data_IF_386689213123
#
_entry.id   IF_386689213123
#
_cell.length_a   1.000
_cell.length_b   1.000
_cell.length_c   1.000
_cell.angle_alpha   90.00
_cell.angle_beta   90.00
_cell.angle_gamma   90.00
#
_symmetry.space_group_name_H-M   'P 1'
#
loop_
_entity.id
_entity.type
_entity.pdbx_description
1 polymer ?
#
# COMPACT_ATOMS: atom_id res chain seq x y z
N UNK A 1 2.73 -1.03 -34.84
CA UNK A 1 2.12 -0.22 -34.24
C UNK A 1 1.65 0.19 -33.14
N UNK A 2 2.71 1.02 -32.63
CA UNK A 2 2.89 1.63 -31.04
C UNK A 2 1.79 1.87 -30.40
N UNK A 3 0.69 1.47 -30.16
CA UNK A 3 -0.16 1.85 -28.83
C UNK A 3 0.38 2.44 -27.67
N UNK A 4 1.36 3.44 -27.25
CA UNK A 4 1.54 3.98 -26.61
C UNK A 4 0.60 4.61 -25.09
N UNK A 5 0.08 3.90 -25.35
CA UNK A 5 -1.28 4.05 -24.07
C UNK A 5 -1.07 4.01 -22.73
N UNK A 6 0.72 4.63 -22.81
CA UNK A 6 0.79 4.76 -21.34
C UNK A 6 -0.15 6.27 -20.26
N UNK A 7 -0.87 5.82 -20.22
CA UNK A 7 -1.39 6.63 -19.42
C UNK A 7 -0.58 6.60 -17.82
N UNK A 8 0.33 7.37 -17.92
CA UNK A 8 0.52 7.56 -16.64
C UNK A 8 -0.16 7.64 -15.61
N UNK A 9 -0.85 6.90 -15.21
CA UNK A 9 -0.79 6.78 -13.20
C UNK A 9 0.22 6.82 -12.29
N UNK A 10 1.11 7.72 -12.49
CA UNK A 10 1.85 8.35 -11.41
C UNK A 10 1.13 8.15 -10.30
N UNK A 11 1.76 7.25 -9.12
CA UNK A 11 0.92 7.02 -7.59
C UNK A 11 1.33 8.78 -7.08
N UNK A 12 0.17 8.83 -7.15
CA UNK A 12 -0.02 10.69 -6.36
C UNK A 12 0.16 9.49 -4.97
N UNK A 13 1.40 10.64 -4.33
CA UNK A 13 1.91 10.37 -3.29
C UNK A 13 1.13 10.17 -2.18
N UNK A 14 1.33 9.10 -1.19
CA UNK A 14 0.21 9.11 -0.28
C UNK A 14 0.28 10.56 0.68
N UNK A 15 -1.27 10.63 1.01
CA UNK A 15 -1.20 11.93 1.23
C UNK A 15 -0.39 11.94 2.62
N UNK A 16 0.47 12.75 2.78
CA UNK A 16 1.49 12.70 3.92
C UNK A 16 0.32 12.99 5.55
N UNK A 17 0.48 12.90 6.78
CA UNK A 17 -0.07 13.21 7.69
C UNK A 17 0.48 14.62 8.18
N UNK A 18 -0.22 15.26 8.65
CA UNK A 18 0.57 17.15 9.17
C UNK A 18 1.63 16.77 10.07
N UNK A 19 2.49 16.99 10.68
CA UNK A 19 3.24 17.10 11.42
C UNK A 19 2.77 16.86 12.99
N UNK A 20 2.36 17.43 13.06
CA UNK A 20 1.02 17.19 14.61
C UNK A 20 0.70 15.68 14.34
N UNK A 21 0.06 15.67 13.66
CA UNK A 21 -0.64 14.49 13.39
C UNK A 21 0.47 12.81 13.15
N UNK A 22 1.46 13.28 13.03
CA UNK A 22 2.51 12.35 12.85
C UNK A 22 2.83 12.02 14.32
N UNK A 23 3.36 13.27 14.94
CA UNK A 23 4.26 13.30 15.87
C UNK A 23 2.89 12.27 17.16
N UNK A 24 1.59 12.92 16.96
CA UNK A 24 0.56 12.42 17.95
C UNK A 24 0.36 10.37 17.58
N UNK A 25 0.49 10.18 15.93
CA UNK A 25 0.37 8.73 15.54
C UNK A 25 1.71 7.63 16.32
N UNK A 26 3.17 8.44 16.23
CA UNK A 26 4.01 7.78 16.81
C UNK A 26 4.02 7.91 18.20
N UNK A 27 3.25 9.23 19.17
CA UNK A 27 3.09 9.11 20.78
C UNK A 27 1.65 7.89 21.12
N UNK A 28 0.89 8.05 20.21
CA UNK A 28 -0.30 7.07 20.43
C UNK A 28 0.06 5.65 20.95
N UNK A 29 -1.20 5.76 22.15
CA UNK A 29 -1.36 4.40 23.13
C UNK A 29 -2.73 4.26 23.44
N UNK A 30 -3.22 3.14 22.94
CA UNK A 30 -5.07 2.76 23.18
C UNK A 30 -4.89 2.95 24.99
N UNK A 31 -6.37 3.27 25.34
CA UNK A 31 -6.44 4.29 26.64
C UNK A 31 -5.67 5.01 27.08
N UNK A 32 -4.46 5.44 26.31
CA UNK A 32 -4.09 6.96 26.89
C UNK A 32 -4.83 8.16 26.47
N UNK A 33 -4.59 9.37 27.11
CA UNK A 33 -5.45 10.74 26.67
C UNK A 33 -6.37 10.90 25.20
N UNK A 34 -7.11 11.29 25.22
CA UNK A 34 -7.97 11.46 24.31
C UNK A 34 -7.20 12.67 23.13
N UNK A 35 -6.99 12.16 22.23
CA UNK A 35 -6.11 13.05 20.87
C UNK A 35 -7.12 14.15 20.77
N UNK A 36 -6.81 15.28 20.65
CA UNK A 36 -7.20 16.88 20.01
C UNK A 36 -8.50 16.22 18.94
N UNK A 37 -9.78 16.75 18.81
CA UNK A 37 -10.68 16.57 17.75
C UNK A 37 -10.37 16.56 16.50
N UNK A 38 -9.30 17.02 16.00
CA UNK A 38 -9.00 18.16 14.97
C UNK A 38 -8.32 17.23 14.61
N UNK A 39 -7.35 16.43 15.05
CA UNK A 39 -6.27 15.39 14.81
C UNK A 39 -7.07 13.79 14.85
N UNK A 40 -8.19 14.22 15.13
CA UNK A 40 -8.99 12.58 14.55
C UNK A 40 -9.63 12.98 13.48
N UNK A 41 -10.04 14.15 13.57
CA UNK A 41 -10.59 14.27 11.63
C UNK A 41 -9.68 14.32 10.43
N UNK A 42 -8.45 14.75 11.21
CA UNK A 42 -7.50 14.71 9.83
C UNK A 42 -7.35 12.99 9.96
N UNK A 43 -7.26 12.50 10.74
CA UNK A 43 -6.98 11.32 10.75
C UNK A 43 -8.39 10.54 9.86
N UNK A 44 -9.23 10.72 10.46
CA UNK A 44 -10.43 9.92 9.41
C UNK A 44 -10.64 10.71 7.98
N UNK A 45 -9.67 11.48 7.58
CA UNK A 45 -9.77 12.09 6.04
C UNK A 45 -8.69 11.48 5.35
N UNK A 46 -7.85 10.92 6.31
CA UNK A 46 -6.63 10.25 5.35
C UNK A 46 -6.61 8.49 5.51
N UNK A 47 -7.80 8.07 6.80
CA UNK A 47 -7.70 6.51 6.05
C UNK A 47 -8.09 6.03 5.33
N UNK A 48 -8.92 6.62 4.29
CA UNK A 48 -9.67 6.11 3.34
C UNK A 48 -8.72 5.90 2.18
N UNK A 49 -7.61 7.11 2.06
CA UNK A 49 -6.46 7.16 0.93
C UNK A 49 -5.79 6.21 1.45
N UNK A 50 -4.90 6.05 2.60
CA UNK A 50 -4.41 4.73 2.80
C UNK A 50 -4.84 3.21 2.48
N UNK A 51 -6.09 2.92 3.03
CA UNK A 51 -6.60 1.77 2.94
C UNK A 51 -7.03 1.57 1.14
N UNK A 52 -6.84 2.63 0.30
CA UNK A 52 -7.35 2.30 -1.26
C UNK A 52 -5.85 1.73 -1.37
N UNK A 53 -4.47 2.21 -1.64
CA UNK A 53 -3.62 2.04 -1.57
C UNK A 53 -3.06 0.68 -1.22
N UNK A 54 -3.45 0.51 0.24
CA UNK A 54 -3.16 -0.64 0.46
C UNK A 54 -3.82 -2.07 0.40
N UNK A 55 -4.79 -1.76 -0.49
CA UNK A 55 -5.74 -3.05 -1.28
C UNK A 55 -4.75 -3.37 -2.08
N UNK A 56 -4.87 -4.47 -2.76
CA UNK A 56 -4.40 -5.50 -4.29
C UNK A 56 -4.90 -4.51 -5.05
N UNK A 57 -4.19 -4.46 -6.66
CA UNK A 57 -5.05 -4.08 -7.47
C UNK A 57 -5.94 -5.36 -8.22
N UNK A 58 -6.54 -5.11 -9.22
CA UNK A 58 -7.86 -5.89 -9.97
C UNK A 58 -6.72 -7.15 -10.51
N UNK A 59 -7.36 -8.01 -11.00
CA UNK A 59 -6.42 -9.10 -11.59
C UNK A 59 -6.00 -8.93 -12.87
N UNK A 60 -6.72 -7.98 -13.78
CA UNK A 60 -6.76 -7.77 -14.82
C UNK A 60 -5.24 -6.40 -15.16
N UNK A 61 -5.45 -5.71 -13.73
CA UNK A 61 -4.49 -4.55 -14.07
C UNK A 61 -3.16 -5.33 -13.38
N UNK A 62 -3.21 -5.96 -12.51
CA UNK A 62 -1.94 -7.10 -12.13
C UNK A 62 -1.54 -7.94 -12.43
N UNK A 63 -2.41 -8.27 -13.57
CA UNK A 63 -1.63 -8.84 -14.95
C UNK A 63 -0.76 -8.16 -16.50
N UNK A 64 -1.38 -6.70 -16.60
CA UNK A 64 -0.54 -5.85 -17.29
C UNK A 64 0.21 -5.57 -16.96
N UNK A 65 0.23 -5.00 -15.61
CA UNK A 65 1.49 -4.57 -14.63
C UNK A 65 2.66 -5.59 -14.18
N UNK A 66 2.13 -6.69 -14.08
CA UNK A 66 3.25 -7.58 -14.15
C UNK A 66 3.85 -8.45 -15.49
N UNK A 67 3.27 -7.96 -16.51
CA UNK A 67 3.64 -8.41 -18.17
C UNK A 67 4.53 -7.24 -17.83
N UNK A 68 4.08 -6.17 -17.72
CA UNK A 68 5.30 -4.66 -18.19
C UNK A 68 6.57 -4.55 -17.57
N UNK A 69 6.49 -5.08 -16.16
CA UNK A 69 7.52 -5.06 -14.93
C UNK A 69 8.32 -6.42 -15.52
N UNK A 70 7.88 -8.10 -15.51
CA UNK A 70 8.36 -9.08 -16.12
C UNK A 70 9.23 -8.26 -17.32
N UNK A 71 9.12 -7.70 -18.34
CA UNK A 71 9.24 -7.60 -19.41
C UNK A 71 10.72 -6.86 -19.37
N UNK A 72 10.08 -5.63 -18.95
CA UNK A 72 11.41 -4.52 -18.17
C UNK A 72 12.76 -5.44 -17.42
N UNK A 73 12.26 -6.25 -16.77
CA UNK A 73 13.13 -6.89 -16.01
C UNK A 73 14.20 -7.84 -16.69
N UNK A 74 13.62 -8.85 -17.89
CA UNK A 74 13.95 -9.66 -18.25
C UNK A 74 14.98 -9.02 -19.66
N UNK A 75 14.75 -7.86 -19.60
CA UNK A 75 15.67 -7.21 -20.71
C UNK A 75 17.01 -6.34 -20.01
N UNK A 76 16.19 -6.15 -18.70
CA UNK A 76 17.86 -6.03 -17.74
C UNK A 76 18.71 -7.11 -17.52
N UNK A 77 18.45 -8.51 -17.39
CA UNK A 77 19.11 -9.44 -16.90
C UNK A 77 20.11 -10.10 -17.49
N UNK A 78 21.29 -10.77 -16.99
CA UNK A 78 22.47 -11.12 -17.67
C UNK A 78 21.38 -12.26 -18.46
N UNK A 79 20.99 -13.01 -17.73
CA UNK A 79 20.15 -14.33 -19.16
C UNK A 79 18.94 -14.40 -19.20
N UNK A 80 18.11 -13.18 -20.26
CA UNK A 80 16.74 -13.21 -20.28
C UNK A 80 16.39 -14.74 -20.58
N UNK A 81 15.33 -14.71 -19.93
CA UNK A 81 13.93 -15.89 -20.70
C UNK A 81 13.48 -15.94 -21.69
N UNK A 82 13.37 -17.06 -22.58
CA UNK A 82 12.49 -17.04 -23.77
C UNK A 82 10.82 -16.72 -24.18
N UNK A 83 10.15 -16.44 -25.00
CA UNK A 83 9.28 -15.95 -24.82
C UNK A 83 7.89 -16.57 -23.83
N UNK A 84 8.14 -18.24 -24.19
CA UNK A 84 7.09 -19.27 -23.75
C UNK A 84 7.41 -18.80 -22.06
N UNK A 85 8.68 -19.00 -22.06
CA UNK A 85 9.24 -19.25 -20.63
C UNK A 85 8.78 -17.87 -19.75
N UNK A 86 8.96 -16.92 -20.43
CA UNK A 86 8.80 -15.56 -19.41
C UNK A 86 7.21 -15.65 -19.66
N UNK A 87 6.28 -15.79 -20.12
CA UNK A 87 4.74 -16.09 -20.14
C UNK A 87 3.99 -16.59 -19.10
N UNK A 88 4.85 -18.40 -18.79
CA UNK A 88 4.64 -18.92 -17.78
C UNK A 88 5.03 -18.64 -16.29
N UNK A 89 5.95 -17.52 -16.55
CA UNK A 89 6.42 -16.93 -15.56
C UNK A 89 5.59 -16.18 -14.84
N UNK A 90 5.19 -15.06 -15.80
CA UNK A 90 4.31 -13.78 -15.74
C UNK A 90 2.99 -14.45 -14.85
N UNK A 91 2.29 -15.34 -15.70
CA UNK A 91 0.99 -16.43 -14.76
C UNK A 91 1.62 -16.98 -13.14
N UNK A 92 2.48 -17.49 -12.99
CA UNK A 92 3.19 -17.25 -11.98
C UNK A 92 3.14 -16.37 -10.92
N UNK A 93 4.09 -15.09 -11.26
CA UNK A 93 4.27 -14.08 -10.46
C UNK A 93 2.82 -13.13 -10.26
N UNK A 94 1.30 -13.06 -10.92
CA UNK A 94 0.29 -12.80 -11.74
C UNK A 94 -0.43 -13.21 -10.07
N UNK A 95 -0.25 -15.08 -9.91
CA UNK A 95 -0.59 -15.64 -8.69
C UNK A 95 0.11 -15.05 -7.54
N UNK A 96 1.31 -15.22 -7.56
CA UNK A 96 2.14 -14.52 -6.28
C UNK A 96 1.81 -13.54 -5.59
N UNK A 97 1.74 -12.42 -6.56
CA UNK A 97 1.50 -11.35 -6.05
C UNK A 97 -0.28 -10.45 -6.29
N UNK A 98 -1.07 -11.86 -5.65
CA UNK A 98 -2.50 -11.60 -6.11
C UNK A 98 -2.68 -10.55 -4.56
N UNK A 99 -1.54 -10.58 -3.59
CA UNK A 99 -2.19 -10.26 -2.11
C UNK A 99 -1.35 -9.03 -2.26
N UNK A 100 -0.49 -8.36 -3.21
CA UNK A 100 0.65 -7.19 -2.76
C UNK A 100 0.41 -5.89 -2.80
N UNK A 101 -0.02 -5.11 -2.22
CA UNK A 101 -0.68 -3.51 -2.41
C UNK A 101 -0.61 -2.95 -3.85
N UNK A 102 -1.65 -2.52 -3.85
CA UNK A 102 -1.56 -1.57 -5.57
C UNK A 102 -0.32 -0.42 -5.00
N UNK A 103 -0.04 0.24 -4.28
CA UNK A 103 1.48 0.78 -3.42
C UNK A 103 2.33 -0.02 -3.85
N UNK A 104 2.61 -1.19 -4.31
CA UNK A 104 4.29 -1.68 -4.17
C UNK A 104 4.67 -1.63 -5.80
N UNK A 105 3.63 -1.35 -6.57
CA UNK A 105 3.68 -1.19 -7.95
C UNK A 105 4.10 0.36 -8.91
N UNK A 106 4.92 0.85 -7.96
CA UNK A 106 5.21 2.12 -8.00
C UNK A 106 7.03 1.85 -9.06
N UNK A 107 6.96 3.18 -10.05
CA UNK A 107 8.49 3.82 -10.82
C UNK A 107 9.56 3.30 -9.69
N UNK A 108 9.79 3.72 -8.63
CA UNK A 108 10.52 3.59 -7.92
C UNK A 108 10.68 2.10 -7.50
N UNK A 109 9.77 1.30 -7.34
CA UNK A 109 9.77 -0.11 -7.18
C UNK A 109 10.66 -0.81 -7.95
N UNK A 110 10.43 -0.25 -9.69
CA UNK A 110 10.67 -0.94 -10.69
C UNK A 110 12.42 -0.73 -10.76
N UNK A 111 12.51 0.73 -10.81
CA UNK A 111 13.99 0.95 -10.55
C UNK A 111 14.71 -0.22 -9.70
N UNK A 112 14.59 -0.17 -8.67
CA UNK A 112 14.80 -0.73 -7.33
C UNK A 112 15.06 -2.24 -7.69
N UNK A 113 14.04 -2.90 -8.29
CA UNK A 113 14.18 -4.36 -8.72
C UNK A 113 15.53 -4.79 -9.63
N UNK A 114 15.35 -3.33 -11.01
CA UNK A 114 16.37 -3.51 -12.29
C UNK A 114 17.71 -3.28 -11.87
N UNK A 115 18.21 -2.61 -10.67
CA UNK A 115 19.42 -2.84 -9.84
C UNK A 115 19.55 -3.48 -8.90
N UNK A 116 18.53 -4.37 -8.09
CA UNK A 116 18.48 -5.54 -7.09
C UNK A 116 18.88 -6.63 -7.92
N UNK A 117 18.66 -7.32 -8.99
CA UNK A 117 18.75 -8.27 -9.64
C UNK A 117 19.15 -8.87 -10.68
N UNK A 118 20.80 -9.43 -10.82
CA UNK A 118 21.14 -9.82 -11.90
C UNK A 118 20.71 -11.05 -12.89
N UNK A 119 20.01 -11.51 -12.22
CA UNK A 119 19.31 -12.69 -12.60
C UNK A 119 17.64 -12.48 -12.90
N UNK A 120 16.88 -13.42 -13.65
CA UNK A 120 15.81 -12.74 -13.56
C UNK A 120 14.76 -13.74 -12.01
N UNK A 121 13.96 -12.95 -11.16
CA UNK A 121 13.78 -13.90 -9.41
C UNK A 121 13.54 -14.63 -10.05
N UNK A 122 12.68 -15.38 -8.65
CA UNK A 122 11.99 -16.06 -8.38
C UNK A 122 10.60 -15.15 -7.83
N UNK A 123 9.60 -15.94 -7.74
CA UNK A 123 8.03 -14.91 -6.97
C UNK A 123 8.62 -14.87 -5.87
N UNK A 124 8.73 -15.16 -5.05
CA UNK A 124 9.18 -15.14 -3.44
C UNK A 124 9.96 -13.99 -3.39
N UNK A 125 11.12 -13.52 -4.04
CA UNK A 125 12.05 -12.60 -4.03
C UNK A 125 11.43 -11.48 -4.86
N UNK A 126 10.58 -11.24 -5.64
CA UNK A 126 9.76 -10.11 -6.26
C UNK A 126 8.77 -10.02 -5.11
N UNK A 127 8.01 -10.80 -4.58
CA UNK A 127 6.89 -10.57 -3.66
C UNK A 127 7.59 -9.77 -2.26
N UNK A 128 8.69 -10.20 -1.98
CA UNK A 128 9.54 -9.52 -1.07
C UNK A 128 9.88 -8.03 -0.88
N UNK A 129 10.69 -8.54 -2.64
CA UNK A 129 11.00 -6.82 -2.80
C UNK A 129 9.75 -5.82 -2.73
N UNK A 130 8.35 -6.09 -3.20
CA UNK A 130 7.20 -5.52 -3.29
C UNK A 130 6.81 -4.80 -1.84
N UNK A 131 6.28 -6.41 -1.49
CA UNK A 131 5.91 -6.01 0.31
C UNK A 131 7.15 -5.25 0.98
N UNK A 132 8.27 -5.26 1.36
CA UNK A 132 9.17 -4.21 2.28
C UNK A 132 8.79 -2.78 1.42
N UNK A 133 8.26 -2.10 0.21
CA UNK A 133 7.72 -0.96 0.29
C UNK A 133 6.37 -0.50 0.80
N UNK A 134 5.94 -1.22 1.56
CA UNK A 134 4.51 -1.37 1.59
C UNK A 134 4.46 -1.18 3.74
N UNK A 135 5.70 -1.26 4.34
CA UNK A 135 5.88 -1.34 5.62
C UNK A 135 5.48 -0.41 6.25
N UNK A 136 5.90 1.11 5.94
CA UNK A 136 5.60 2.15 6.60
C UNK A 136 3.98 2.94 6.02
N UNK A 137 3.42 2.67 5.00
CA UNK A 137 2.29 2.47 5.03
C UNK A 137 1.35 2.21 6.01
N UNK A 138 1.70 0.59 5.90
CA UNK A 138 0.24 -0.36 6.92
C UNK A 138 0.74 0.31 8.15
N UNK A 139 1.75 0.61 8.99
CA UNK A 139 2.11 1.12 9.95
C UNK A 139 1.68 2.55 10.44
N UNK A 140 1.29 3.14 9.54
CA UNK A 140 0.88 4.62 9.23
C UNK A 140 -1.01 4.14 9.27
N UNK A 141 -1.20 3.37 8.50
CA UNK A 141 -2.56 2.77 8.50
C UNK A 141 -3.35 1.70 9.79
N UNK A 142 -2.53 1.36 10.23
CA UNK A 142 -2.73 0.78 11.40
C UNK A 142 -2.61 1.99 12.92
N UNK A 143 -1.71 2.58 12.83
CA UNK A 143 -2.06 3.96 13.76
C UNK A 143 -3.31 4.35 13.69
N UNK A 144 -3.76 5.38 12.36
CA UNK A 144 -5.23 5.69 11.99
C UNK A 144 -6.14 4.91 12.39
N UNK A 145 -6.29 3.90 12.00
CA UNK A 145 -7.48 3.38 12.28
C UNK A 145 -7.58 2.63 13.66
N UNK A 146 -6.58 2.48 14.54
CA UNK A 146 -6.41 2.20 16.06
C UNK A 146 -6.72 4.14 17.08
N UNK A 147 -6.60 5.36 16.49
CA UNK A 147 -7.14 6.25 16.66
C UNK A 147 -8.60 6.82 16.47
N UNK A 148 -8.74 6.67 15.25
CA UNK A 148 -10.34 6.49 14.85
C UNK A 148 -11.38 5.74 15.95
N UNK A 149 -10.72 4.75 16.02
CA UNK A 149 -11.41 3.08 16.50
C UNK A 149 -11.47 3.41 17.98
N UNK A 150 -10.57 4.05 18.87
CA UNK A 150 -10.50 4.73 20.21
C UNK A 150 -11.65 5.83 19.93
N UNK A 151 -11.57 6.88 19.70
CA UNK A 151 -12.22 7.99 19.43
C UNK A 151 -13.51 7.27 19.39
N UNK A 152 -14.15 6.48 18.17
CA UNK A 152 -15.56 6.39 18.13
C UNK A 152 -15.60 5.62 19.47
N UNK A 153 -15.19 4.74 20.01
CA UNK A 153 -15.13 4.32 21.21
C UNK A 153 -15.60 5.02 22.34
N UNK A 154 -14.84 6.26 22.33
CA UNK A 154 -15.21 6.90 23.71
C UNK A 154 -16.69 8.23 23.43
N UNK A 155 -16.47 8.26 21.99
CA UNK A 155 -17.75 8.84 21.81
C UNK A 155 -19.04 7.91 22.37
N UNK A 156 -19.25 7.24 21.75
CA UNK A 156 -20.40 6.30 22.46
C UNK A 156 -20.32 5.83 23.68
N UNK A 157 -19.16 6.07 23.83
CA UNK A 157 -19.92 6.24 25.78
C UNK A 157 -20.15 7.22 26.16
N UNK A 158 -19.67 8.33 26.04
CA UNK A 158 -20.50 9.30 26.41
C UNK A 158 -21.88 9.86 26.08
N UNK A 159 -22.08 9.45 25.10
CA UNK A 159 -23.27 8.75 24.27
C UNK A 159 -24.31 8.40 25.25
N UNK A 160 -23.69 7.24 25.55
CA UNK A 160 -24.71 6.37 26.58
C UNK A 160 -24.73 6.69 27.82
N UNK A 161 -23.61 7.50 28.64
CA UNK A 161 -23.62 8.18 29.82
C UNK A 161 -24.63 8.95 29.70
N UNK A 162 -24.72 10.20 28.85
CA UNK A 162 -25.54 11.20 28.74
C UNK A 162 -27.31 10.63 28.81
N UNK A 163 -27.37 9.61 27.79
CA UNK A 163 -28.19 8.49 27.84
C UNK A 163 -29.18 8.29 29.16
N UNK A 164 -28.18 7.89 30.00
CA UNK A 164 -28.44 7.13 31.18
C UNK A 164 -28.98 8.04 32.52
N UNK A 165 -28.14 9.43 32.45
CA UNK A 165 -28.61 10.56 33.11
C UNK A 165 -29.77 10.90 32.92
N UNK A 166 -30.30 11.18 31.59
CA UNK A 166 -31.58 11.66 31.32
C UNK A 166 -32.82 10.94 31.12
N UNK A 167 -32.99 9.85 32.04
CA UNK A 167 -33.84 8.76 32.60
C UNK A 167 -33.91 9.15 33.80
#
# INVERSE_FOLDING_TARGET
MLSLNAQGHGTAGLPQPSPALAGQLEAFRPGGFAPPAALVDEARALLPAYTRALSPLPVLELTSRVEEFAEMLNAGVVNPLPGVALQLRCVALVTACATVPALAWSEATVRRALVAFTFFPSAAQLVALLEAQCGEARATQGRLRLMVAEADRRMARALAQELRWAQ
#
